data_IF_389138722899
#
_entry.id   IF_389138722899
#
_cell.length_a   1.000
_cell.length_b   1.000
_cell.length_c   1.000
_cell.angle_alpha   90.00
_cell.angle_beta   90.00
_cell.angle_gamma   90.00
#
_symmetry.space_group_name_H-M   'P 1'
#
loop_
_entity.id
_entity.type
_entity.pdbx_description
1 polymer ?
#
# COMPACT_ATOMS: atom_id res chain seq x y z
N UNK A 1 20.38 39.75 -7.74
CA UNK A 1 20.45 38.60 -6.78
C UNK A 1 20.67 37.06 -7.58
N UNK A 2 21.40 36.77 -8.08
CA UNK A 2 21.62 35.60 -8.58
C UNK A 2 21.29 34.53 -7.33
N UNK A 3 19.48 34.10 -7.75
CA UNK A 3 18.86 33.02 -7.32
C UNK A 3 19.90 31.79 -7.18
N UNK A 4 20.36 31.36 -6.25
CA UNK A 4 21.38 29.89 -5.78
C UNK A 4 19.77 28.98 -6.29
N UNK A 5 20.34 28.65 -7.50
CA UNK A 5 19.31 27.34 -8.59
C UNK A 5 19.45 26.53 -7.04
N UNK A 6 18.75 25.87 -6.83
CA UNK A 6 18.64 24.38 -5.51
C UNK A 6 18.88 23.46 -6.90
N UNK A 7 19.69 22.79 -7.02
CA UNK A 7 20.17 21.71 -8.32
C UNK A 7 19.37 20.67 -6.41
N UNK A 8 18.14 19.43 -7.46
CA UNK A 8 18.17 18.82 -7.03
C UNK A 8 19.06 17.19 -7.63
N UNK A 9 19.00 15.89 -6.97
CA UNK A 9 19.35 14.74 -7.83
C UNK A 9 18.33 14.22 -8.18
N UNK A 10 17.17 14.33 -7.25
CA UNK A 10 16.03 13.97 -7.83
C UNK A 10 14.49 14.27 -7.64
N UNK A 11 14.08 15.02 -8.67
CA UNK A 11 12.62 15.47 -9.06
C UNK A 11 11.66 14.48 -8.72
N UNK A 12 10.71 14.17 -7.54
CA UNK A 12 9.65 13.11 -7.66
C UNK A 12 8.38 13.95 -7.81
N UNK A 13 7.63 13.39 -9.15
CA UNK A 13 5.99 14.15 -9.05
C UNK A 13 5.19 13.29 -8.83
N UNK A 14 4.07 13.50 -7.89
CA UNK A 14 3.61 12.82 -6.94
C UNK A 14 3.44 12.34 -5.30
N UNK A 15 2.57 13.14 -4.66
CA UNK A 15 3.01 12.51 -2.96
C UNK A 15 1.96 11.54 -2.69
N UNK A 16 1.56 10.47 -3.54
CA UNK A 16 1.13 9.36 -3.13
C UNK A 16 1.87 8.29 -2.58
N UNK A 17 1.20 7.17 -2.31
CA UNK A 17 2.51 5.71 -1.37
C UNK A 17 3.60 5.62 -2.18
N UNK A 18 4.11 5.86 -3.72
CA UNK A 18 5.05 5.28 -4.38
C UNK A 18 6.23 6.58 -4.17
N UNK A 19 5.60 7.77 -4.55
CA UNK A 19 6.57 9.07 -4.41
C UNK A 19 7.14 9.14 -2.92
N UNK A 20 5.95 8.89 -1.83
CA UNK A 20 6.81 8.85 -0.54
C UNK A 20 7.63 8.35 -0.09
N UNK A 21 7.81 6.86 -0.62
CA UNK A 21 8.25 5.79 -0.24
C UNK A 21 9.56 6.16 -1.04
N UNK A 22 9.91 6.22 -1.99
CA UNK A 22 10.98 6.67 -3.06
C UNK A 22 11.93 8.25 -2.56
N UNK A 23 10.68 9.20 -2.17
CA UNK A 23 11.04 10.32 -1.45
C UNK A 23 12.29 9.77 0.11
N UNK A 24 11.83 9.09 0.69
CA UNK A 24 12.61 8.56 1.78
C UNK A 24 13.40 8.00 1.50
N UNK A 25 13.46 7.00 0.89
CA UNK A 25 14.47 5.94 0.32
C UNK A 25 15.57 6.73 -0.19
N UNK A 26 15.43 7.25 -1.17
CA UNK A 26 16.55 8.15 -2.06
C UNK A 26 17.06 9.50 -0.61
N UNK A 27 16.08 9.90 0.16
CA UNK A 27 17.13 11.01 0.95
C UNK A 27 17.84 10.21 1.89
N UNK A 28 17.50 8.85 2.44
CA UNK A 28 18.13 7.90 3.47
C UNK A 28 19.57 7.74 2.40
N UNK A 29 19.58 7.90 1.41
CA UNK A 29 20.78 7.59 0.72
C UNK A 29 21.68 8.44 -0.11
N UNK A 30 21.23 10.09 0.50
CA UNK A 30 21.76 11.39 0.86
C UNK A 30 21.79 11.55 -0.48
N UNK A 31 20.96 11.33 -1.33
CA UNK A 31 20.24 12.15 -2.48
C UNK A 31 19.63 13.50 -1.93
N UNK A 32 19.40 14.59 -2.47
CA UNK A 32 18.94 16.03 -2.76
C UNK A 32 17.05 15.62 -3.63
N UNK A 33 16.50 15.52 -2.74
CA UNK A 33 15.28 14.70 -3.40
C UNK A 33 13.79 16.39 -3.04
N UNK A 34 13.50 17.04 -4.39
CA UNK A 34 12.45 17.37 -4.28
C UNK A 34 11.29 16.46 -4.58
N UNK A 35 9.99 16.53 -3.87
CA UNK A 35 9.06 15.90 -4.28
C UNK A 35 7.79 16.83 -4.07
N UNK A 36 7.18 17.32 -5.32
CA UNK A 36 6.02 18.13 -6.03
C UNK A 36 4.68 16.95 -6.01
N UNK A 37 3.42 17.74 -5.47
CA UNK A 37 2.48 17.76 -5.32
C UNK A 37 1.25 18.16 -5.69
N UNK A 38 0.72 17.69 -6.77
CA UNK A 38 -0.24 19.07 -7.61
C UNK A 38 -1.16 19.34 -6.89
N UNK A 39 -2.22 18.19 -5.38
CA UNK A 39 -3.38 18.31 -4.57
C UNK A 39 -2.35 18.27 -3.14
N UNK A 40 -3.30 17.58 -2.16
CA UNK A 40 -2.74 17.46 -1.19
C UNK A 40 -1.68 16.00 -1.01
N UNK A 41 -1.53 15.91 -0.12
CA UNK A 41 -0.61 14.39 -0.03
C UNK A 41 -1.76 13.09 0.36
N UNK A 42 -1.57 12.44 -0.32
CA UNK A 42 -2.56 11.16 -0.04
C UNK A 42 -3.54 11.25 -0.70
N UNK A 43 -4.01 12.41 -1.19
CA UNK A 43 -5.64 12.98 -2.08
C UNK A 43 -6.12 11.77 -3.15
N UNK A 44 -5.38 11.16 -3.55
CA UNK A 44 -5.61 10.22 -4.75
C UNK A 44 -6.18 9.08 -4.62
N UNK A 45 -5.46 7.70 -5.02
CA UNK A 45 -5.53 6.47 -4.58
C UNK A 45 -5.00 5.97 -3.59
N UNK A 46 -3.88 6.38 -2.86
CA UNK A 46 -3.25 6.36 -1.92
C UNK A 46 -3.82 6.69 -0.57
N UNK A 47 -5.34 6.61 -0.44
CA UNK A 47 -6.24 7.32 0.52
C UNK A 47 -7.87 6.59 0.43
N UNK A 48 -8.04 6.29 -0.66
CA UNK A 48 -8.92 5.57 -1.40
C UNK A 48 -8.99 3.72 -1.30
N UNK A 49 -7.53 3.01 -0.57
CA UNK A 49 -7.52 1.96 -0.95
C UNK A 49 -8.42 1.15 0.08
N UNK A 50 -8.42 -0.32 -0.27
CA UNK A 50 -9.35 -1.05 0.86
C UNK A 50 -8.82 -1.37 2.49
N UNK A 51 -7.78 -0.84 2.65
CA UNK A 51 -6.88 -0.33 3.92
C UNK A 51 -6.68 -1.40 3.78
N UNK A 52 -6.47 -2.71 3.25
CA UNK A 52 -5.94 -3.93 3.57
C UNK A 52 -4.61 -4.26 2.64
N UNK A 53 -3.52 -4.76 3.79
CA UNK A 53 -2.65 -5.30 3.61
C UNK A 53 -2.02 -7.05 3.39
N UNK A 54 -2.43 -7.35 2.13
CA UNK A 54 -2.44 -8.65 1.89
C UNK A 54 -1.64 -9.91 0.76
N UNK A 55 -1.28 -11.17 1.08
CA UNK A 55 -1.07 -11.47 0.46
C UNK A 55 -1.31 -11.75 -1.00
N UNK A 56 -2.30 -11.47 -1.09
CA UNK A 56 -3.51 -12.20 -2.76
C UNK A 56 -3.82 -13.41 -2.22
N UNK A 57 -4.95 -14.04 -1.54
CA UNK A 57 -5.90 -15.00 -1.38
C UNK A 57 -6.16 -15.14 -3.35
N UNK A 58 -7.17 -14.16 -3.19
CA UNK A 58 -7.63 -14.47 -4.96
C UNK A 58 -6.60 -15.02 -5.98
N UNK A 59 -5.67 -13.96 -5.68
CA UNK A 59 -4.38 -14.21 -6.85
C UNK A 59 -4.09 -15.98 -6.59
N UNK A 60 -3.87 -16.25 -5.32
CA UNK A 60 -3.76 -18.07 -5.06
C UNK A 60 -4.23 -18.76 -5.52
N UNK A 61 -5.75 -18.55 -5.09
CA UNK A 61 -6.48 -18.99 -5.77
C UNK A 61 -6.80 -19.29 -7.64
N UNK A 62 -6.49 -18.07 -8.52
CA UNK A 62 -5.87 -18.63 -10.05
C UNK A 62 -4.66 -19.02 -10.20
N UNK A 63 -3.53 -18.82 -9.10
CA UNK A 63 -2.38 -19.60 -9.33
C UNK A 63 -2.88 -20.81 -9.29
N UNK A 64 -3.36 -21.78 -8.69
CA UNK A 64 -3.90 -22.83 -8.52
C UNK A 64 -4.27 -23.80 -9.70
N UNK A 65 -5.86 -22.60 -10.02
CA UNK A 65 -6.69 -23.04 -10.91
C UNK A 65 -6.13 -23.28 -12.64
N UNK A 66 -5.48 -21.80 -12.70
CA UNK A 66 -4.84 -22.21 -13.97
C UNK A 66 -3.10 -22.48 -14.16
N UNK A 67 -2.68 -22.88 -12.95
CA UNK A 67 -1.05 -23.27 -13.33
C UNK A 67 -0.02 -22.17 -13.27
N UNK A 68 -0.61 -21.05 -12.81
CA UNK A 68 0.21 -19.82 -12.91
C UNK A 68 1.68 -19.72 -11.93
N UNK A 69 2.83 -19.90 -12.21
CA UNK A 69 3.85 -20.03 -11.25
C UNK A 69 3.95 -18.33 -10.89
N UNK A 70 3.59 -17.09 -11.93
CA UNK A 70 3.51 -16.03 -11.73
C UNK A 70 2.28 -15.48 -10.51
N UNK A 71 1.08 -15.78 -10.73
CA UNK A 71 0.54 -15.39 -9.57
C UNK A 71 0.75 -16.35 -8.19
N UNK A 72 1.24 -17.17 -8.16
CA UNK A 72 2.02 -17.78 -7.22
C UNK A 72 3.28 -16.89 -6.24
N UNK A 73 4.26 -16.84 -7.66
CA UNK A 73 5.42 -15.85 -6.70
C UNK A 73 4.78 -14.62 -6.29
N UNK A 74 3.99 -13.80 -6.84
CA UNK A 74 3.01 -12.73 -6.51
C UNK A 74 2.40 -13.12 -4.83
N UNK A 75 2.20 -14.03 -4.80
CA UNK A 75 1.72 -14.29 -3.45
C UNK A 75 2.64 -14.55 -2.53
N UNK A 76 3.69 -15.28 -2.67
CA UNK A 76 5.19 -15.51 -1.63
C UNK A 76 5.34 -14.13 -1.65
N UNK A 77 5.83 -13.40 -2.22
CA UNK A 77 6.29 -11.73 -2.55
C UNK A 77 5.18 -11.06 -1.16
N UNK A 78 4.37 -11.03 -2.15
CA UNK A 78 2.96 -9.85 -1.21
C UNK A 78 2.80 -10.89 0.43
N UNK A 79 2.57 -11.59 0.72
CA UNK A 79 3.27 -12.32 2.39
C UNK A 79 4.23 -11.91 3.02
N UNK A 80 5.76 -11.45 2.57
CA UNK A 80 6.56 -11.05 2.51
C UNK A 80 6.41 -9.76 2.83
N UNK A 81 6.22 -9.03 1.64
CA UNK A 81 5.77 -7.55 2.05
C UNK A 81 4.92 -7.06 3.30
N UNK A 82 3.78 -8.02 3.69
CA UNK A 82 2.52 -7.78 4.26
C UNK A 82 3.69 -7.92 6.05
N UNK A 83 4.74 -8.78 5.84
CA UNK A 83 5.45 -9.60 7.07
C UNK A 83 5.74 -8.11 7.42
N UNK A 84 6.56 -7.91 6.83
CA UNK A 84 7.55 -6.33 7.32
C UNK A 84 7.16 -5.59 7.24
N UNK A 85 5.80 -5.09 6.23
CA UNK A 85 4.72 -4.00 6.32
C UNK A 85 4.17 -3.88 7.84
N UNK A 86 3.81 -4.99 8.48
CA UNK A 86 3.22 -5.05 9.79
C UNK A 86 4.06 -4.63 10.93
N UNK A 87 5.58 -5.30 10.72
CA UNK A 87 6.53 -5.11 11.70
C UNK A 87 7.02 -3.68 11.47
N UNK A 88 6.97 -3.12 10.47
CA UNK A 88 7.89 -1.51 10.12
C UNK A 88 6.98 -0.40 10.63
N UNK A 89 5.75 -0.73 10.67
CA UNK A 89 4.73 0.11 10.47
C UNK A 89 3.84 0.12 11.94
N UNK A 90 4.17 -0.35 12.92
CA UNK A 90 2.92 -0.88 13.64
C UNK A 90 1.78 0.27 14.31
N UNK A 91 2.42 1.32 14.65
CA UNK A 91 1.45 2.24 14.73
C UNK A 91 0.42 2.51 13.83
N UNK A 92 0.64 2.50 12.41
CA UNK A 92 -0.74 2.33 11.36
C UNK A 92 -1.08 1.13 11.16
N UNK A 93 -0.63 0.11 10.98
CA UNK A 93 -1.17 -1.39 10.54
C UNK A 93 -1.13 -2.17 11.49
N UNK A 94 -2.11 -3.62 11.56
CA UNK A 94 -2.52 -3.96 12.56
C UNK A 94 -2.88 -5.68 11.72
N UNK A 95 -2.36 -6.73 12.45
CA UNK A 95 -3.55 -7.81 12.49
C UNK A 95 -4.71 -7.66 11.86
N UNK A 96 -5.49 -8.48 11.06
CA UNK A 96 -7.51 -8.43 11.00
C UNK A 96 -7.54 -9.48 10.47
N UNK A 97 -8.94 -9.84 11.65
CA UNK A 97 -9.05 -11.00 11.33
C UNK A 97 -10.23 -11.51 10.45
N UNK A 98 -10.20 -12.04 9.12
CA UNK A 98 -11.40 -11.58 8.11
C UNK A 98 -12.37 -12.39 8.50
N UNK A 99 -13.25 -12.68 8.52
CA UNK A 99 -14.53 -13.78 8.60
C UNK A 99 -15.37 -13.93 7.40
N UNK A 100 -14.96 -15.27 6.66
CA UNK A 100 -16.12 -15.70 5.23
C UNK A 100 -17.21 -16.45 5.89
N UNK A 101 -18.43 -15.82 5.58
CA UNK A 101 -19.42 -16.58 6.14
C UNK A 101 -19.59 -17.94 5.02
N UNK A 102 -20.09 -19.27 5.48
CA UNK A 102 -19.72 -20.11 4.48
C UNK A 102 -21.30 -20.69 4.72
N UNK A 103 -21.65 -20.93 3.25
CA UNK A 103 -23.13 -21.14 3.10
C UNK A 103 -23.21 -22.64 2.55
N UNK A 104 -22.58 -23.00 2.04
CA UNK A 104 -22.12 -24.77 2.25
C UNK A 104 -21.02 -25.17 2.31
N UNK A 105 -20.95 -27.04 2.58
CA UNK A 105 -20.27 -27.78 2.79
C UNK A 105 -19.03 -27.80 1.79
N UNK A 106 -19.55 -27.91 0.63
CA UNK A 106 -18.15 -27.60 -0.47
C UNK A 106 -17.62 -26.22 -0.58
N UNK A 107 -18.23 -24.87 0.19
CA UNK A 107 -17.69 -24.05 -0.19
C UNK A 107 -16.67 -23.99 1.84
N UNK A 108 -16.91 -24.12 2.16
CA UNK A 108 -16.56 -24.88 3.63
C UNK A 108 -14.87 -25.38 3.31
N UNK A 109 -14.78 -26.83 2.75
CA UNK A 109 -13.64 -27.16 2.56
C UNK A 109 -12.77 -27.03 1.41
N UNK A 110 -13.29 -26.18 0.40
CA UNK A 110 -12.43 -25.16 -0.49
C UNK A 110 -11.64 -24.14 -0.01
N UNK A 111 -12.21 -23.25 0.83
CA UNK A 111 -12.13 -21.86 1.83
C UNK A 111 -11.12 -22.60 2.49
N UNK A 112 -11.39 -23.53 3.67
CA UNK A 112 -10.53 -24.14 4.16
C UNK A 112 -9.52 -24.64 3.99
N UNK A 113 -9.32 -25.30 2.29
CA UNK A 113 -7.79 -25.83 1.73
C UNK A 113 -7.12 -24.55 1.13
N UNK A 114 -7.70 -23.18 0.60
CA UNK A 114 -7.11 -22.23 0.29
C UNK A 114 -6.68 -21.74 1.36
N UNK A 115 -7.13 -21.20 2.36
CA UNK A 115 -6.23 -20.40 3.75
C UNK A 115 -5.58 -21.40 4.21
N UNK A 116 -5.63 -22.90 4.19
CA UNK A 116 -4.35 -23.14 4.59
C UNK A 116 -3.24 -23.00 3.87
N UNK A 117 -3.31 -23.28 2.82
CA UNK A 117 -2.45 -23.18 1.62
C UNK A 117 -1.69 -22.09 1.83
N UNK A 118 -2.61 -21.07 1.66
CA UNK A 118 -1.91 -19.13 1.97
C UNK A 118 -1.40 -19.27 3.44
N UNK A 119 -1.83 -20.19 4.51
CA UNK A 119 -1.16 -20.14 5.99
C UNK A 119 0.42 -20.84 5.33
N UNK A 120 0.70 -21.53 4.61
CA UNK A 120 1.70 -22.48 4.72
C UNK A 120 2.61 -21.81 4.11
N UNK A 121 2.36 -21.18 2.85
CA UNK A 121 3.26 -20.21 1.92
C UNK A 121 3.73 -19.08 3.10
N UNK A 122 2.54 -18.46 3.99
CA UNK A 122 3.77 -18.03 4.83
C UNK A 122 4.67 -18.42 5.54
N UNK A 123 4.74 -19.52 5.97
CA UNK A 123 5.74 -20.41 6.93
C UNK A 123 5.80 -19.29 8.50
N UNK A 124 6.75 -18.75 8.90
CA UNK A 124 7.04 -18.41 10.00
C UNK A 124 6.60 -17.00 9.77
N UNK A 125 5.71 -16.15 9.02
CA UNK A 125 5.63 -15.02 8.70
C UNK A 125 3.92 -15.00 8.85
N UNK A 126 3.25 -15.83 9.14
CA UNK A 126 1.70 -15.83 8.99
C UNK A 126 1.15 -15.68 10.65
N UNK A 127 0.11 -15.11 10.22
CA UNK A 127 -0.39 -14.15 11.31
C UNK A 127 -1.23 -15.11 12.26
N UNK A 128 -1.67 -15.97 12.13
CA UNK A 128 -2.62 -16.93 12.89
C UNK A 128 -2.70 -18.10 12.34
N UNK A 129 -3.73 -18.47 13.54
CA UNK A 129 -4.58 -19.88 12.68
C UNK A 129 -5.84 -20.01 12.25
N UNK A 130 -6.57 -20.64 11.22
CA UNK A 130 -7.59 -21.03 11.07
C UNK A 130 -8.56 -21.25 11.79
N UNK A 131 -9.92 -20.35 12.04
CA UNK A 131 -10.96 -20.70 13.54
C UNK A 131 -12.28 -20.85 12.32
N UNK A 132 -13.25 -22.46 12.90
CA UNK A 132 -14.21 -22.45 11.92
C UNK A 132 -15.12 -21.96 13.46
N UNK A 133 -16.26 -21.27 13.29
CA UNK A 133 -17.09 -21.08 14.21
C UNK A 133 -18.44 -21.52 13.45
N UNK A 134 -19.02 -22.59 14.54
CA UNK A 134 -19.96 -23.35 14.15
C UNK A 134 -21.65 -22.27 13.99
N UNK A 135 -22.49 -22.68 12.94
CA UNK A 135 -23.56 -22.06 12.70
C UNK A 135 -24.32 -21.41 13.90
N UNK A 136 -24.21 -22.31 14.82
CA UNK A 136 -24.88 -21.47 16.44
C UNK A 136 -24.28 -20.02 16.46
N UNK A 137 -22.66 -19.95 17.14
CA UNK A 137 -21.97 -19.04 17.71
C UNK A 137 -21.73 -18.20 16.28
N UNK A 138 -21.80 -18.39 15.29
CA UNK A 138 -22.02 -17.42 14.07
C UNK A 138 -23.55 -16.68 13.69
N UNK A 139 -23.93 -17.46 14.28
CA UNK A 139 -25.53 -16.19 14.49
C UNK A 139 -25.57 -15.50 15.88
N UNK A 140 -24.89 -15.83 16.60
CA UNK A 140 -24.65 -15.21 18.13
C UNK A 140 -23.73 -13.98 17.85
N UNK A 141 -22.66 -14.00 16.98
CA UNK A 141 -21.88 -13.25 16.74
C UNK A 141 -21.43 -12.44 16.05
N UNK A 142 -22.08 -12.64 14.55
CA UNK A 142 -22.67 -11.89 13.41
C UNK A 142 -24.48 -11.97 13.57
N UNK A 143 -25.15 -11.21 13.82
CA UNK A 143 -26.49 -11.13 13.67
C UNK A 143 -26.69 -10.41 11.97
N UNK A 144 -25.90 -9.30 12.04
CA UNK A 144 -26.11 -8.60 10.01
C UNK A 144 -25.77 -9.32 8.80
N UNK A 145 -25.82 -10.84 9.22
CA UNK A 145 -24.80 -11.08 8.21
C UNK A 145 -26.56 -12.13 7.96
N UNK A 146 -26.25 -12.73 6.06
CA UNK A 146 -27.60 -13.32 6.12
C UNK A 146 -27.52 -14.67 6.55
N UNK A 147 -28.62 -14.92 7.31
CA UNK A 147 -28.73 -16.23 8.53
C UNK A 147 -28.93 -17.78 7.65
N UNK A 148 -29.66 -17.62 6.27
CA UNK A 148 -30.21 -18.57 5.39
C UNK A 148 -29.27 -19.27 5.28
N UNK A 149 -29.86 -20.76 5.33
CA UNK A 149 -28.74 -21.62 4.78
C UNK A 149 -27.18 -21.50 5.22
N UNK A 150 -26.47 -20.78 6.65
CA UNK A 150 -25.66 -20.23 7.38
C UNK A 150 -25.13 -21.83 7.89
N UNK A 151 -23.99 -22.45 7.05
CA UNK A 151 -22.96 -23.46 7.67
C UNK A 151 -22.72 -23.15 8.85
N UNK A 152 -21.55 -21.47 9.18
CA UNK A 152 -20.80 -21.09 9.79
C UNK A 152 -20.22 -20.00 9.27
N UNK A 153 -18.79 -20.12 10.22
CA UNK A 153 -17.57 -18.70 9.60
C UNK A 153 -16.62 -19.74 9.98
N UNK A 154 -15.97 -19.14 8.58
CA UNK A 154 -14.51 -19.41 8.53
C UNK A 154 -13.45 -18.23 8.92
N UNK A 155 -12.54 -17.98 9.73
CA UNK A 155 -11.81 -17.28 9.88
C UNK A 155 -10.41 -17.40 9.74
N UNK A 156 -9.56 -16.42 8.93
CA UNK A 156 -7.98 -16.59 8.77
C UNK A 156 -7.74 -15.23 9.20
N UNK A 157 -6.42 -14.84 8.90
CA UNK A 157 -5.46 -13.28 9.28
C UNK A 157 -5.20 -12.86 8.33
N UNK A 158 -5.18 -11.48 8.31
CA UNK A 158 -4.60 -10.56 7.06
C UNK A 158 -4.29 -9.22 7.60
N UNK A 159 -3.27 -8.59 6.69
CA UNK A 159 -3.48 -7.10 7.63
C UNK A 159 -4.44 -5.99 7.25
N UNK A 160 -4.13 -4.98 7.87
CA UNK A 160 -4.91 -3.70 7.81
C UNK A 160 -4.43 -2.48 8.19
N UNK A 161 -4.50 -1.54 7.36
CA UNK A 161 -3.36 -0.37 7.99
C UNK A 161 -4.22 0.80 7.46
N UNK A 162 -3.75 2.16 8.13
CA UNK A 162 -4.33 3.28 7.62
C UNK A 162 -3.27 4.07 6.29
N UNK A 163 -3.66 3.82 5.31
CA UNK A 163 -3.00 4.33 3.86
C UNK A 163 -2.69 5.74 4.07
N UNK A 164 -3.34 6.79 4.13
CA UNK A 164 -2.99 8.62 4.12
C UNK A 164 -2.33 8.63 5.46
N UNK A 165 -2.17 7.95 6.48
CA UNK A 165 -1.00 8.09 7.65
C UNK A 165 0.41 7.64 7.23
N UNK A 166 0.21 6.82 6.51
CA UNK A 166 1.60 5.89 6.47
C UNK A 166 2.12 6.99 5.03
N UNK A 167 1.54 7.65 4.23
CA UNK A 167 2.50 8.40 2.94
C UNK A 167 2.57 9.72 3.91
N UNK A 168 1.67 10.32 4.69
CA UNK A 168 2.24 11.53 5.37
C UNK A 168 3.34 11.03 6.62
N UNK A 169 3.38 9.93 6.83
CA UNK A 169 4.65 9.73 7.93
C UNK A 169 5.60 9.40 7.22
N UNK A 170 5.81 8.86 6.03
CA UNK A 170 6.87 9.11 5.30
C UNK A 170 7.49 10.15 4.75
N UNK A 171 6.71 10.81 3.84
CA UNK A 171 6.58 12.11 3.59
C UNK A 171 7.32 12.76 5.12
N UNK A 172 6.68 12.89 6.09
CA UNK A 172 7.47 13.52 7.37
C UNK A 172 8.50 13.35 7.64
N UNK A 173 8.87 11.85 7.54
CA UNK A 173 10.44 11.67 7.83
C UNK A 173 11.58 11.52 6.47
N UNK A 174 10.86 11.52 5.32
CA UNK A 174 11.81 12.47 4.56
C UNK A 174 12.27 13.87 4.51
N UNK A 175 11.01 14.17 5.22
CA UNK A 175 11.42 15.89 5.06
C UNK A 175 12.35 16.27 6.26
N UNK A 176 12.17 15.20 7.49
CA UNK A 176 13.16 15.59 8.55
C UNK A 176 14.33 15.26 8.05
N UNK A 177 14.89 13.84 7.33
CA UNK A 177 16.33 13.84 6.65
C UNK A 177 16.69 14.40 5.50
N UNK A 178 16.41 16.02 5.33
CA UNK A 178 16.47 16.80 4.10
C UNK A 178 15.66 16.75 2.54
N UNK A 179 14.34 15.76 2.60
CA UNK A 179 14.18 16.26 1.55
C UNK A 179 13.03 17.53 1.51
N UNK A 180 12.91 18.38 0.30
CA UNK A 180 11.83 19.07 0.09
C UNK A 180 10.57 18.53 -0.35
N UNK A 181 9.83 18.60 0.49
CA UNK A 181 7.88 18.10 0.42
C UNK A 181 7.46 18.99 -0.37
N UNK A 182 6.37 19.75 -1.13
CA UNK A 182 5.40 20.44 -1.33
C UNK A 182 4.10 20.20 -2.06
N UNK A 183 3.24 19.90 -1.32
CA UNK A 183 1.97 19.77 -2.07
C UNK A 183 1.50 20.95 -2.90
N UNK A 184 -0.21 21.34 -3.61
CA UNK A 184 -0.47 22.38 -4.02
C UNK A 184 0.73 22.86 -5.00
N UNK A 185 1.50 21.87 -5.17
CA UNK A 185 2.73 22.25 -6.38
C UNK A 185 2.62 21.32 -7.72
N UNK A 186 1.80 22.04 -8.74
CA UNK A 186 1.58 21.41 -9.53
C UNK A 186 2.62 21.76 -10.93
N UNK A 187 3.38 20.01 -11.47
CA UNK A 187 4.54 20.37 -12.70
C UNK A 187 3.56 20.39 -13.92
N UNK A 188 4.05 21.32 -14.54
CA UNK A 188 3.20 21.74 -15.85
C UNK A 188 4.34 21.54 -16.82
N UNK A 189 5.21 21.59 -16.93
CA UNK A 189 6.37 21.78 -18.16
C UNK A 189 7.75 21.13 -17.75
N UNK A 190 8.36 19.82 -18.42
CA UNK A 190 9.53 19.14 -18.26
C UNK A 190 10.42 20.41 -18.81
N UNK A 191 11.76 20.41 -17.95
CA UNK A 191 12.46 21.61 -18.95
C UNK A 191 13.98 20.46 -19.75
N UNK A 192 14.01 20.88 -20.76
CA UNK A 192 15.25 20.03 -21.45
C UNK A 192 16.55 20.79 -21.60
N UNK A 193 17.76 20.55 -21.83
CA UNK A 193 18.75 20.62 -21.81
C UNK A 193 19.19 20.49 -23.40
N UNK A 194 20.14 21.42 -24.34
CA UNK A 194 20.87 21.42 -25.31
C UNK A 194 20.92 20.21 -25.93
N UNK A 195 21.15 19.02 -25.59
CA UNK A 195 21.09 17.51 -26.00
C UNK A 195 19.69 16.68 -26.02
N UNK A 196 18.67 17.83 -25.85
CA UNK A 196 16.85 17.24 -25.59
C UNK A 196 16.71 16.03 -24.34
N UNK A 197 17.68 16.30 -23.68
CA UNK A 197 17.45 15.44 -22.28
C UNK A 197 16.79 16.15 -21.11
N UNK A 198 15.23 15.49 -20.33
CA UNK A 198 14.81 16.35 -18.92
C UNK A 198 16.37 16.94 -18.15
N UNK A 199 16.41 17.99 -17.85
CA UNK A 199 17.35 18.71 -16.79
C UNK A 199 16.27 18.87 -15.81
N UNK A 200 14.95 19.47 -16.01
CA UNK A 200 14.44 20.20 -14.90
C UNK A 200 12.71 19.98 -14.86
N UNK A 201 11.94 20.63 -14.48
CA UNK A 201 10.59 20.98 -14.20
C UNK A 201 10.60 22.19 -14.09
N UNK A 202 9.22 22.87 -14.71
CA UNK A 202 8.61 23.79 -14.06
C UNK A 202 6.87 23.55 -13.76
N UNK A 203 6.75 24.21 -12.46
CA UNK A 203 5.48 24.01 -11.39
C UNK A 203 5.26 25.31 -10.83
N UNK A 204 3.66 25.34 -11.19
CA UNK A 204 2.94 25.81 -10.50
C UNK A 204 2.50 25.91 -9.05
N UNK A 205 2.60 26.73 -8.27
CA UNK A 205 2.74 26.48 -7.01
C UNK A 205 1.08 27.42 -6.53
N UNK A 206 0.20 27.05 -6.19
CA UNK A 206 -1.38 27.33 -6.44
C UNK A 206 -1.10 28.22 -5.07
N UNK A 207 -0.53 27.96 -3.80
CA UNK A 207 -0.62 28.29 -2.46
C UNK A 207 -0.05 30.08 -3.36
N UNK A 208 0.90 29.82 -3.64
CA UNK A 208 1.72 31.42 -3.80
C UNK A 208 0.91 31.44 -5.42
N UNK A 209 0.59 31.49 -5.64
CA UNK A 209 0.16 31.74 -7.73
C UNK A 209 1.05 32.02 -7.82
N UNK A 210 2.34 31.62 -8.29
CA UNK A 210 3.87 31.35 -9.01
C UNK A 210 4.15 30.37 -9.72
N UNK A 211 4.42 30.39 -10.62
CA UNK A 211 5.43 29.31 -11.32
C UNK A 211 7.08 29.37 -11.28
N UNK A 212 7.77 28.18 -10.73
CA UNK A 212 8.83 27.67 -10.50
C UNK A 212 9.52 27.34 -11.74
N UNK A 213 11.11 27.48 -12.24
CA UNK A 213 11.42 26.61 -12.52
C UNK A 213 12.71 26.09 -11.68
N UNK A 214 13.26 24.31 -11.76
CA UNK A 214 13.83 23.87 -10.85
C UNK A 214 14.62 22.81 -11.75
N UNK A 215 16.13 22.61 -11.88
CA UNK A 215 17.27 21.69 -12.62
C UNK A 215 17.27 20.66 -11.63
#
# INVERSE_FOLDING_TARGET
MKSDLINYDIIIIGGGCVGSGIALDATLRGYKVLLLEKNDFASGASSKSSKLVHGGVRYLEKAIKELDCSQYNLVIEGLEERFYFLKNAPFFSKKLKINIPIYSYLNLIYTFFGTLIYKLIAKNKSLGKNHFLNKVVSKLLFSNIKQENLKGILSFYDGTFLDFKIVISLLQTAFQNGAVVKNYCEVIEFLYDENNKISGVKYFDKIENKSYKIN
#
